data_IF_112687312403
#
_entry.id   IF_112687312403
#
_cell.length_a   1.000
_cell.length_b   1.000
_cell.length_c   1.000
_cell.angle_alpha   90.00
_cell.angle_beta   90.00
_cell.angle_gamma   90.00
#
_symmetry.space_group_name_H-M   'P 1'
#
loop_
_entity.id
_entity.type
_entity.pdbx_description
1 polymer ?
#
# COMPACT_ATOMS: atom_id res chain seq x y z
N UNK A 1 -14.31 15.82 -1.88
CA UNK A 1 -12.79 16.31 -1.89
C UNK A 1 -12.36 14.50 -2.76
N UNK A 2 -12.39 14.59 -4.15
CA UNK A 2 -11.69 13.45 -4.71
C UNK A 2 -10.47 12.73 -4.33
N UNK A 3 -10.90 11.75 -3.22
CA UNK A 3 -9.57 10.43 -3.06
C UNK A 3 -8.43 10.42 -4.11
N UNK A 4 -7.09 10.59 -3.50
CA UNK A 4 -6.03 11.04 -4.62
C UNK A 4 -5.86 9.33 -4.46
N UNK A 5 -5.27 8.63 -5.77
CA UNK A 5 -5.17 7.21 -6.49
C UNK A 5 -4.32 6.44 -5.33
N UNK A 6 -3.37 6.92 -5.35
CA UNK A 6 -2.12 6.20 -4.50
C UNK A 6 -3.00 6.44 -2.88
N UNK A 7 -3.16 7.53 -2.60
CA UNK A 7 -4.06 7.47 -0.98
C UNK A 7 -5.40 5.89 -1.43
N UNK A 8 -6.04 6.04 -2.08
CA UNK A 8 -7.05 4.84 -1.81
C UNK A 8 -6.43 3.48 -2.09
N UNK A 9 -5.61 3.69 -2.89
CA UNK A 9 -4.92 2.43 -3.57
C UNK A 9 -4.64 1.84 -2.00
N UNK A 10 -3.04 2.63 -1.40
CA UNK A 10 -2.48 2.27 -0.25
C UNK A 10 -3.13 1.96 1.02
N UNK A 11 -4.62 2.96 1.30
CA UNK A 11 -5.34 2.45 3.04
C UNK A 11 -6.34 1.97 2.18
N UNK A 12 -6.82 1.73 1.09
CA UNK A 12 -7.63 0.61 0.99
C UNK A 12 -7.06 -0.78 1.02
N UNK A 13 -6.06 -0.91 0.47
CA UNK A 13 -5.60 -2.33 0.29
C UNK A 13 -4.66 -2.57 1.78
N UNK A 14 -4.06 -1.68 2.16
CA UNK A 14 -3.28 -2.13 3.39
C UNK A 14 -4.14 -2.45 4.96
N UNK A 15 -5.20 -1.75 4.56
CA UNK A 15 -6.56 -1.85 5.90
C UNK A 15 -7.56 -2.86 5.38
N UNK A 16 -7.97 -3.51 4.22
CA UNK A 16 -8.52 -4.27 4.20
C UNK A 16 -7.87 -5.84 3.99
N UNK A 17 -6.85 -5.70 4.12
CA UNK A 17 -6.05 -7.53 3.67
C UNK A 17 -5.91 -7.89 5.13
N UNK A 18 -5.41 -6.87 6.09
CA UNK A 18 -5.41 -7.33 7.58
C UNK A 18 -6.75 -8.24 8.78
N UNK A 19 -8.10 -7.27 7.57
CA UNK A 19 -9.36 -7.32 8.05
C UNK A 19 -9.62 -8.65 7.27
N UNK A 20 -9.19 -8.90 6.27
CA UNK A 20 -9.83 -10.27 5.61
C UNK A 20 -8.94 -11.48 6.16
N UNK A 21 -7.50 -10.89 6.43
CA UNK A 21 -6.81 -12.29 7.30
C UNK A 21 -7.44 -12.71 8.37
N UNK A 22 -7.84 -11.72 9.37
CA UNK A 22 -8.95 -11.82 10.46
C UNK A 22 -9.76 -12.46 10.10
N UNK A 23 -10.40 -12.15 9.64
CA UNK A 23 -11.86 -12.98 8.99
C UNK A 23 -12.07 -14.38 8.80
N UNK A 24 -10.76 -14.47 7.49
CA UNK A 24 -10.20 -15.67 7.27
C UNK A 24 -9.84 -16.77 8.24
N UNK A 25 -8.95 -15.89 9.26
CA UNK A 25 -8.39 -17.09 10.66
C UNK A 25 -9.65 -17.74 11.16
N UNK A 26 -10.46 -16.41 11.36
CA UNK A 26 -11.55 -16.86 11.99
C UNK A 26 -12.67 -18.17 11.60
N UNK A 27 -12.76 -17.91 10.38
CA UNK A 27 -13.55 -19.10 9.87
C UNK A 27 -12.69 -20.75 9.85
N UNK A 28 -11.60 -20.41 10.32
CA UNK A 28 -9.68 -21.61 10.17
C UNK A 28 -10.43 -22.56 11.42
N UNK A 29 -11.21 -21.76 12.74
CA UNK A 29 -11.24 -21.88 13.91
C UNK A 29 -10.22 -21.43 14.83
N UNK A 30 -9.44 -20.38 14.15
CA UNK A 30 -8.22 -19.68 15.12
C UNK A 30 -8.88 -18.99 16.28
N UNK A 31 -10.09 -19.20 16.49
CA UNK A 31 -10.71 -18.25 18.09
C UNK A 31 -9.95 -16.77 18.27
N UNK A 32 -9.82 -16.90 19.22
CA UNK A 32 -8.84 -15.88 19.74
C UNK A 32 -8.01 -14.58 19.24
N UNK A 33 -7.18 -15.71 18.08
CA UNK A 33 -5.84 -15.20 17.03
C UNK A 33 -6.40 -14.42 16.14
N UNK A 34 -7.15 -14.55 16.08
CA UNK A 34 -7.88 -13.57 15.01
C UNK A 34 -8.03 -12.14 15.57
N UNK A 35 -8.21 -12.05 16.72
CA UNK A 35 -7.73 -10.65 17.99
C UNK A 35 -7.11 -9.45 17.80
N UNK A 36 -5.83 -10.90 17.47
CA UNK A 36 -4.10 -10.45 17.59
C UNK A 36 -3.82 -10.15 15.98
N UNK A 37 -4.23 -10.96 14.76
CA UNK A 37 -4.32 -10.70 13.86
C UNK A 37 -5.25 -9.42 13.43
N UNK A 38 -6.32 -8.68 13.62
CA UNK A 38 -6.78 -7.15 13.53
C UNK A 38 -6.00 -6.06 14.30
N UNK A 39 -5.45 -6.23 15.48
CA UNK A 39 -5.16 -5.38 16.20
C UNK A 39 -3.47 -5.23 16.09
N UNK A 40 -2.93 -6.02 15.37
CA UNK A 40 -1.50 -6.10 14.57
C UNK A 40 -1.60 -5.62 13.61
N UNK A 41 -2.33 -5.81 12.19
CA UNK A 41 -2.33 -5.85 11.46
C UNK A 41 -2.76 -4.53 10.61
N UNK A 42 -4.36 -4.31 11.53
CA UNK A 42 -4.30 -2.63 11.01
C UNK A 42 -3.02 -1.43 11.44
N UNK A 43 -2.46 -1.53 12.44
CA UNK A 43 -1.82 -0.68 12.88
C UNK A 43 -0.68 -0.51 12.05
N UNK A 44 0.04 -1.79 11.82
CA UNK A 44 1.29 -2.24 10.63
C UNK A 44 0.77 -1.46 8.92
N UNK A 45 -0.81 -2.24 8.63
CA UNK A 45 -0.94 -1.87 7.58
C UNK A 45 -1.46 -0.23 7.32
N UNK A 46 -1.37 0.50 8.49
CA UNK A 46 -1.90 2.00 8.50
C UNK A 46 -0.23 2.97 8.49
N UNK A 47 0.77 2.09 9.16
CA UNK A 47 2.42 2.13 9.24
C UNK A 47 2.55 2.09 7.24
N UNK A 48 2.62 1.50 7.08
CA UNK A 48 3.00 0.56 5.47
C UNK A 48 2.63 1.62 4.44
N UNK A 49 0.64 1.94 4.84
CA UNK A 49 0.16 2.58 3.89
C UNK A 49 0.58 4.46 4.02
N UNK A 50 1.38 4.42 5.40
CA UNK A 50 1.67 6.32 5.57
C UNK A 50 3.29 6.24 5.11
N UNK A 51 3.76 5.23 5.27
CA UNK A 51 5.15 5.35 5.14
C UNK A 51 5.45 5.34 3.05
N UNK A 52 4.78 4.50 2.95
CA UNK A 52 4.28 4.74 0.89
C UNK A 52 3.62 5.29 0.45
N UNK A 53 2.75 6.32 1.43
CA UNK A 53 2.34 7.76 0.57
C UNK A 53 3.64 8.82 0.80
N UNK A 54 4.22 8.89 1.77
CA UNK A 54 5.57 9.70 2.03
C UNK A 54 6.36 9.36 0.70
N UNK A 55 6.54 8.17 0.82
CA UNK A 55 7.79 7.44 -0.78
C UNK A 55 6.77 8.04 -1.91
N UNK A 56 6.14 7.54 -2.11
CA UNK A 56 5.10 8.39 -3.75
C UNK A 56 5.28 9.30 -3.88
N UNK A 57 5.07 10.71 -2.61
CA UNK A 57 4.83 11.58 -2.71
C UNK A 57 6.25 12.23 -3.21
N UNK A 58 7.65 11.82 -1.88
CA UNK A 58 8.54 12.58 -2.27
C UNK A 58 9.29 12.22 -3.36
N UNK A 59 8.79 11.12 -4.20
CA UNK A 59 10.15 10.88 -5.46
C UNK A 59 9.14 11.57 -6.92
N UNK A 60 7.88 12.03 -6.53
CA UNK A 60 7.25 13.20 -7.47
C UNK A 60 7.51 14.69 -7.46
N UNK A 61 7.78 14.60 -5.64
CA UNK A 61 7.87 16.14 -5.66
C UNK A 61 9.13 16.57 -6.53
N UNK A 62 9.76 16.33 -6.89
CA UNK A 62 11.17 16.71 -7.92
C UNK A 62 10.60 16.55 -9.25
N UNK A 63 10.39 15.34 -9.53
CA UNK A 63 9.57 15.54 -11.24
C UNK A 63 8.58 16.64 -11.44
N UNK A 64 7.70 16.52 -10.66
CA UNK A 64 6.51 17.93 -10.43
C UNK A 64 7.06 19.42 -10.66
N UNK A 65 7.90 19.99 -9.84
CA UNK A 65 8.37 20.91 -9.97
C UNK A 65 9.24 21.14 -11.28
N UNK A 66 9.93 20.07 -11.75
CA UNK A 66 10.44 20.29 -12.95
C UNK A 66 9.41 21.10 -13.87
N UNK A 67 8.49 19.86 -13.77
CA UNK A 67 7.45 20.37 -15.14
C UNK A 67 6.46 22.19 -14.79
N UNK A 68 6.87 22.27 -13.07
CA UNK A 68 5.89 23.10 -13.05
C UNK A 68 6.98 24.97 -14.08
N UNK A 69 8.10 24.59 -13.78
CA UNK A 69 9.18 25.53 -14.20
C UNK A 69 9.25 25.39 -15.19
N UNK A 70 8.80 24.19 -16.11
CA UNK A 70 9.19 24.31 -17.54
C UNK A 70 8.11 24.57 -18.73
N UNK A 71 8.92 25.56 -19.72
CA UNK A 71 7.55 25.81 -21.08
C UNK A 71 7.46 25.09 -21.94
N UNK A 72 8.86 24.28 -21.80
CA UNK A 72 8.65 23.22 -23.09
C UNK A 72 8.14 21.91 -22.93
N UNK A 73 7.49 21.81 -23.86
CA UNK A 73 6.32 20.77 -24.45
C UNK A 73 7.37 19.62 -23.88
N UNK A 74 8.07 19.01 -24.60
CA UNK A 74 9.22 18.00 -24.77
C UNK A 74 9.66 17.65 -23.31
N UNK A 75 10.52 18.68 -22.67
CA UNK A 75 10.32 18.17 -21.16
C UNK A 75 9.22 17.58 -20.08
N UNK A 76 7.94 18.11 -20.46
CA UNK A 76 6.91 17.44 -20.01
C UNK A 76 6.26 16.67 -20.38
N UNK A 77 6.69 16.36 -21.46
CA UNK A 77 6.50 14.56 -21.67
C UNK A 77 7.28 13.22 -21.27
N UNK A 78 8.54 13.97 -21.47
CA UNK A 78 9.84 12.94 -20.68
C UNK A 78 9.53 12.78 -19.37
N UNK A 79 9.07 14.26 -18.43
CA UNK A 79 9.16 14.04 -17.35
C UNK A 79 7.91 13.36 -16.98
N UNK A 80 6.49 13.70 -17.28
CA UNK A 80 5.50 13.19 -17.22
C UNK A 80 5.42 12.09 -17.39
N UNK A 81 5.43 11.38 -18.10
CA UNK A 81 5.11 10.13 -18.32
C UNK A 81 5.76 9.10 -17.34
N UNK A 82 6.75 9.19 -17.28
CA UNK A 82 7.58 8.30 -16.27
C UNK A 82 7.10 8.53 -14.78
N UNK A 83 6.55 9.85 -14.44
CA UNK A 83 6.25 10.41 -13.12
C UNK A 83 4.86 9.92 -13.17
N UNK A 84 3.97 9.54 -14.21
CA UNK A 84 2.98 8.98 -14.43
C UNK A 84 2.57 8.01 -13.65
N UNK A 85 3.31 7.31 -14.37
CA UNK A 85 3.47 5.34 -14.35
C UNK A 85 4.49 5.16 -12.54
N UNK A 86 5.53 6.09 -12.12
CA UNK A 86 6.13 5.81 -10.95
C UNK A 86 4.24 6.14 -9.85
N UNK A 87 3.47 7.17 -10.09
CA UNK A 87 2.10 7.49 -8.86
C UNK A 87 1.19 6.32 -9.69
N UNK A 88 1.33 5.41 -10.52
CA UNK A 88 0.35 4.41 -10.88
C UNK A 88 0.91 3.24 -10.13
N UNK A 89 1.97 2.67 -10.68
CA UNK A 89 2.75 1.83 -10.16
C UNK A 89 2.85 1.40 -8.78
N UNK A 90 3.79 2.56 -8.18
CA UNK A 90 4.47 2.07 -7.12
C UNK A 90 3.00 2.06 -5.74
N UNK A 91 1.89 2.42 -5.76
CA UNK A 91 1.25 2.55 -4.81
C UNK A 91 0.31 0.95 -5.17
N UNK A 92 0.57 0.61 -6.28
CA UNK A 92 0.17 -0.61 -6.92
C UNK A 92 0.89 -1.95 -6.04
N UNK A 93 2.13 -2.04 -6.56
CA UNK A 93 3.44 -2.75 -5.95
C UNK A 93 3.26 -2.53 -4.57
N UNK A 94 3.37 -1.73 -3.87
CA UNK A 94 3.30 -1.80 -2.58
C UNK A 94 2.11 -2.26 -1.53
N UNK A 95 0.66 -2.31 -2.17
CA UNK A 95 -0.32 -3.55 -1.95
C UNK A 95 -0.15 -4.66 -2.05
N UNK A 96 0.09 -4.77 -3.70
CA UNK A 96 0.98 -6.63 -3.71
C UNK A 96 1.44 -6.64 -2.74
N UNK A 97 2.78 -5.93 -2.39
CA UNK A 97 3.73 -6.31 -1.71
C UNK A 97 2.94 -6.64 -0.07
N UNK A 98 2.01 -6.00 0.22
CA UNK A 98 1.14 -5.85 1.52
C UNK A 98 0.47 -6.96 1.58
N UNK A 99 -0.29 -7.61 0.47
CA UNK A 99 -1.07 -8.39 0.72
C UNK A 99 -0.64 -9.73 0.50
N UNK A 100 0.85 -10.10 0.06
CA UNK A 100 1.65 -10.73 -0.28
C UNK A 100 2.00 -11.34 1.28
N UNK A 101 2.81 -10.42 1.58
CA UNK A 101 3.06 -10.19 3.30
C UNK A 101 2.40 -10.41 4.43
N UNK A 102 1.01 -10.08 4.37
CA UNK A 102 0.06 -10.56 4.75
C UNK A 102 -0.47 -12.31 5.07
N UNK A 103 -0.31 -12.69 3.86
CA UNK A 103 -0.34 -14.06 3.24
C UNK A 103 0.68 -15.06 4.04
N UNK A 104 2.16 -14.63 3.29
CA UNK A 104 3.00 -15.30 4.04
C UNK A 104 3.22 -15.24 5.37
N UNK A 105 2.84 -13.90 6.32
CA UNK A 105 2.81 -14.30 7.72
C UNK A 105 1.58 -14.88 8.18
N UNK A 106 0.76 -14.94 7.50
CA UNK A 106 -0.48 -16.21 8.20
C UNK A 106 -0.11 -17.53 8.24
N UNK A 107 0.24 -18.01 7.11
CA UNK A 107 0.81 -19.28 6.60
C UNK A 107 2.30 -19.96 7.73
N UNK A 108 3.05 -18.85 7.53
CA UNK A 108 3.78 -18.74 8.49
C UNK A 108 3.12 -19.06 10.22
N UNK A 109 2.80 -18.38 10.48
CA UNK A 109 2.15 -18.15 11.98
C UNK A 109 1.14 -19.69 11.96
N UNK A 110 0.43 -20.05 11.33
CA UNK A 110 -0.29 -21.03 11.38
C UNK A 110 0.41 -22.77 11.62
N UNK A 111 1.57 -22.56 10.67
CA UNK A 111 2.37 -23.80 11.09
C UNK A 111 3.15 -23.62 11.92
N UNK A 112 3.40 -22.86 12.90
CA UNK A 112 4.05 -23.04 14.36
C UNK A 112 3.27 -22.87 15.19
N UNK A 113 2.27 -22.57 15.37
CA UNK A 113 1.33 -22.17 16.14
C UNK A 113 -0.32 -23.55 16.19
N UNK A 114 -0.23 -24.10 15.45
CA UNK A 114 -0.77 -25.30 15.34
C UNK A 114 0.09 -26.53 14.68
#
# INVERSE_FOLDING_TARGET
MAVNHADGTLFGTAMLCPIAAGLGASSAGAGWWMLVFVAAGVPVGFAVAYAGRRLVYSLLHRPMKIMSETTSSWTRWFVGIPSFLVYLVLPSAISIATVLGTLLGAIWLTRYLF
#
